data_IF_111793774343
#
_entry.id   IF_111793774343
#
_cell.length_a   1.000
_cell.length_b   1.000
_cell.length_c   1.000
_cell.angle_alpha   90.00
_cell.angle_beta   90.00
_cell.angle_gamma   90.00
#
_symmetry.space_group_name_H-M   'P 1'
#
loop_
_entity.id
_entity.type
_entity.pdbx_description
1 polymer ?
#
# COMPACT_ATOMS: atom_id res chain seq x y z
N UNK A 1 5.97 25.13 7.74
CA UNK A 1 4.82 25.43 6.43
C UNK A 1 3.46 24.72 6.38
N UNK A 2 2.38 25.51 5.44
CA UNK A 2 1.15 24.51 5.48
C UNK A 2 1.22 23.22 5.34
N UNK A 3 2.15 22.57 4.15
CA UNK A 3 1.83 21.30 3.81
C UNK A 3 2.49 20.64 4.77
N UNK A 4 3.32 21.21 5.70
CA UNK A 4 3.47 20.03 7.49
C UNK A 4 2.19 19.88 8.38
N UNK A 5 1.32 21.37 8.51
CA UNK A 5 0.02 21.16 9.07
C UNK A 5 -0.80 19.55 8.51
N UNK A 6 -0.81 20.06 7.01
CA UNK A 6 -1.56 18.79 6.37
C UNK A 6 -1.17 17.45 6.59
N UNK A 7 -0.09 16.99 6.83
CA UNK A 7 0.99 15.82 6.50
C UNK A 7 0.66 15.35 8.28
N UNK A 8 0.57 16.03 8.89
CA UNK A 8 0.71 16.10 10.36
C UNK A 8 -1.09 15.87 11.10
N UNK A 9 -1.96 16.28 10.06
CA UNK A 9 -3.26 16.02 10.32
C UNK A 9 -3.80 14.85 9.72
N UNK A 10 -3.10 14.29 8.70
CA UNK A 10 -3.44 12.65 8.22
C UNK A 10 -2.61 12.08 9.44
N UNK A 11 -0.93 11.81 9.64
CA UNK A 11 -0.83 11.19 10.77
C UNK A 11 -1.38 10.99 12.04
N UNK A 12 -2.32 12.27 12.28
CA UNK A 12 -3.10 12.02 13.65
C UNK A 12 -4.54 11.65 13.33
N UNK A 13 -4.97 11.03 12.18
CA UNK A 13 -6.06 10.97 11.65
C UNK A 13 -5.71 8.90 11.52
N UNK A 14 -4.47 8.54 10.76
CA UNK A 14 -3.77 7.41 10.94
C UNK A 14 -3.48 6.73 12.53
N UNK A 15 -3.20 7.66 13.42
CA UNK A 15 -2.82 6.89 14.77
C UNK A 15 -4.30 6.84 15.32
N UNK A 16 -5.36 7.58 14.94
CA UNK A 16 -6.63 7.64 16.56
C UNK A 16 -7.57 6.87 16.01
N UNK A 17 -8.55 6.43 17.05
CA UNK A 17 -9.37 5.73 16.98
C UNK A 17 -10.02 5.26 15.90
N UNK A 18 -10.62 6.15 14.68
CA UNK A 18 -11.23 6.63 13.57
C UNK A 18 -10.14 5.58 12.96
N UNK A 19 -8.79 5.07 12.73
CA UNK A 19 -8.17 4.38 11.59
C UNK A 19 -7.40 2.77 12.34
N UNK A 20 -7.67 1.64 11.57
CA UNK A 20 -6.57 0.43 12.10
C UNK A 20 -5.58 0.63 11.08
N UNK A 21 -5.14 1.70 10.46
CA UNK A 21 -3.74 1.51 9.84
C UNK A 21 -2.90 0.52 10.16
N UNK A 22 -2.65 1.00 11.66
CA UNK A 22 -1.61 0.01 12.50
C UNK A 22 -1.96 -0.91 12.77
N UNK A 23 -2.59 -1.60 12.88
CA UNK A 23 -3.41 -2.69 13.42
C UNK A 23 -4.11 -3.84 12.61
N UNK A 24 -4.43 -3.20 11.25
CA UNK A 24 -4.92 -4.05 10.16
C UNK A 24 -4.07 -4.88 9.12
N UNK A 25 -4.41 -5.96 8.38
CA UNK A 25 -3.92 -6.88 8.24
C UNK A 25 -3.61 -6.28 6.96
N UNK A 26 -2.87 -6.82 5.71
CA UNK A 26 -2.18 -6.48 4.63
C UNK A 26 -3.20 -7.21 3.60
N UNK A 27 -3.61 -8.77 4.01
CA UNK A 27 -4.37 -9.24 3.14
C UNK A 27 -5.59 -10.26 3.68
N UNK A 28 -6.47 -10.76 3.67
CA UNK A 28 -7.35 -12.15 4.16
C UNK A 28 -6.57 -12.85 4.52
N UNK A 29 -5.75 -13.88 3.72
CA UNK A 29 -5.09 -15.24 4.07
C UNK A 29 -3.75 -15.56 2.94
N UNK A 30 -3.05 -13.90 2.96
CA UNK A 30 -1.72 -14.09 1.84
C UNK A 30 -0.72 -13.60 2.44
N UNK A 31 0.03 -12.51 1.45
CA UNK A 31 1.37 -11.94 2.71
C UNK A 31 0.46 -11.38 3.30
N UNK A 32 1.11 -11.02 4.84
CA UNK A 32 0.82 -9.46 5.76
C UNK A 32 -0.34 -9.70 6.18
N UNK A 33 -1.20 -11.27 6.08
CA UNK A 33 -2.42 -11.79 6.89
C UNK A 33 -2.53 -12.00 8.53
N UNK A 34 -2.11 -11.17 9.09
CA UNK A 34 -2.02 -10.52 10.93
C UNK A 34 -2.38 -9.24 11.15
N UNK A 35 -2.44 -8.95 12.44
CA UNK A 35 -2.62 -7.47 12.90
C UNK A 35 -0.95 -7.11 12.70
N UNK A 36 -1.15 -6.08 12.13
CA UNK A 36 -0.08 -5.07 11.78
C UNK A 36 0.64 -5.29 10.54
N UNK A 37 -0.13 -6.62 9.71
CA UNK A 37 0.60 -6.37 8.38
C UNK A 37 0.28 -5.53 7.24
N UNK A 38 -0.46 -4.61 7.06
CA UNK A 38 -0.63 -3.34 6.60
C UNK A 38 0.58 -2.78 6.86
N UNK A 39 0.73 -2.13 8.15
CA UNK A 39 1.79 -1.13 8.53
C UNK A 39 3.39 -1.92 7.80
N UNK A 40 3.45 -2.97 8.18
CA UNK A 40 4.79 -3.82 7.93
C UNK A 40 4.76 -3.93 6.54
N UNK A 41 4.12 -4.38 5.62
CA UNK A 41 3.83 -4.32 4.18
C UNK A 41 4.68 -2.50 3.66
N UNK A 42 3.86 -1.76 4.24
CA UNK A 42 4.00 -0.57 3.83
C UNK A 42 6.13 -0.05 4.07
N UNK A 43 6.27 -0.42 5.32
CA UNK A 43 7.41 -0.17 5.59
C UNK A 43 8.26 -1.06 4.24
N UNK A 44 8.67 -2.21 4.11
CA UNK A 44 9.14 -2.93 3.34
C UNK A 44 9.16 -2.57 1.76
N UNK A 45 7.82 -2.13 1.62
CA UNK A 45 7.95 -1.17 -0.18
C UNK A 45 8.47 -0.20 -0.14
N UNK A 46 8.66 0.46 1.17
CA UNK A 46 9.52 2.07 1.49
C UNK A 46 10.84 1.49 1.50
N UNK A 47 11.43 0.32 1.81
CA UNK A 47 12.54 0.31 1.92
C UNK A 47 13.00 -0.79 0.23
N UNK A 48 12.25 -0.81 -0.06
CA UNK A 48 12.44 -1.64 -1.72
C UNK A 48 12.31 -0.53 -2.71
N UNK A 49 12.01 0.92 -2.67
CA UNK A 49 11.81 1.66 -2.91
C UNK A 49 12.79 2.83 -3.22
N UNK A 50 13.55 2.57 -1.86
CA UNK A 50 14.56 3.22 -1.67
C UNK A 50 15.89 2.62 -2.03
N UNK A 51 15.94 1.56 -2.52
CA UNK A 51 17.35 0.18 -2.27
C UNK A 51 17.03 1.08 -4.20
N UNK A 52 15.88 0.42 -4.66
CA UNK A 52 15.84 1.01 -6.15
C UNK A 52 16.18 1.62 -6.32
N UNK A 53 15.53 2.89 -6.01
CA UNK A 53 16.20 4.79 -6.78
C UNK A 53 17.08 4.94 -6.54
N UNK A 54 18.18 4.33 -5.05
CA UNK A 54 19.62 4.52 -4.96
C UNK A 54 20.33 4.03 -5.75
N UNK A 55 19.90 3.23 -6.66
CA UNK A 55 20.61 2.82 -7.99
C UNK A 55 21.43 3.93 -8.89
N UNK A 56 23.01 4.04 -9.19
CA UNK A 56 23.54 4.16 -10.09
C UNK A 56 22.76 4.32 -11.50
N UNK A 57 22.26 2.89 -11.61
CA UNK A 57 21.83 3.08 -13.29
C UNK A 57 20.44 3.66 -13.21
N UNK A 58 19.64 3.35 -12.12
CA UNK A 58 18.54 4.52 -12.09
C UNK A 58 18.46 6.13 -12.27
N UNK A 59 19.26 6.60 -11.55
CA UNK A 59 19.58 7.99 -12.10
C UNK A 59 20.00 8.36 -13.67
N UNK A 60 21.00 7.95 -13.69
CA UNK A 60 21.84 8.30 -15.00
C UNK A 60 21.32 7.60 -16.12
N UNK A 61 20.40 6.16 -16.39
CA UNK A 61 20.23 6.15 -17.66
C UNK A 61 18.66 6.35 -17.42
N UNK A 62 17.74 6.03 -16.13
CA UNK A 62 16.48 5.75 -16.12
C UNK A 62 15.70 7.69 -15.85
N UNK A 63 17.30 8.33 -15.42
CA UNK A 63 16.11 10.11 -15.02
C UNK A 63 15.43 9.39 -13.83
N UNK A 64 15.56 9.05 -13.22
CA UNK A 64 14.61 8.82 -11.87
C UNK A 64 15.30 9.36 -10.74
N UNK A 65 14.80 10.58 -10.16
CA UNK A 65 15.17 11.32 -8.68
C UNK A 65 14.13 12.15 -8.46
N UNK A 66 13.74 11.90 -7.32
CA UNK A 66 12.71 11.46 -6.10
C UNK A 66 13.21 12.59 -4.98
N UNK A 67 12.10 13.55 -4.40
CA UNK A 67 12.78 13.61 -3.19
C UNK A 67 12.72 12.57 -2.09
N UNK A 68 12.94 12.37 -1.01
CA UNK A 68 12.86 11.58 0.17
C UNK A 68 11.37 11.01 0.58
N UNK A 69 10.36 12.78 0.66
CA UNK A 69 9.75 12.69 0.85
C UNK A 69 8.40 12.30 -0.25
N UNK A 70 8.55 12.22 -1.62
CA UNK A 70 7.76 11.75 -2.17
C UNK A 70 8.05 10.08 -2.50
N UNK A 71 8.96 9.76 -2.25
CA UNK A 71 9.59 8.42 -2.24
C UNK A 71 8.63 7.73 -0.37
N UNK A 72 9.06 8.10 0.84
CA UNK A 72 7.95 7.95 1.57
C UNK A 72 6.66 7.99 1.20
N UNK A 73 6.12 9.20 0.30
CA UNK A 73 4.46 9.59 0.96
C UNK A 73 4.38 8.25 -0.16
N UNK A 74 4.57 8.01 -1.07
CA UNK A 74 3.69 7.10 -2.31
C UNK A 74 4.13 5.62 -1.72
N UNK A 75 5.11 5.29 -1.13
CA UNK A 75 5.35 3.79 -0.59
C UNK A 75 4.42 3.96 0.73
N UNK A 76 4.60 4.65 1.34
CA UNK A 76 3.91 3.92 2.78
C UNK A 76 2.34 4.10 2.96
N UNK A 77 2.13 5.12 2.00
CA UNK A 77 0.38 5.29 1.49
C UNK A 77 -0.16 4.54 0.42
N UNK A 78 0.59 3.75 -0.09
CA UNK A 78 -0.05 2.99 -1.56
C UNK A 78 -1.16 2.52 -1.27
N UNK A 79 -0.82 2.07 -0.38
CA UNK A 79 -2.43 1.01 0.51
C UNK A 79 -3.16 1.28 1.38
N UNK A 80 -3.29 2.70 1.86
CA UNK A 80 -4.11 2.92 2.69
C UNK A 80 -5.64 2.83 2.41
N UNK A 81 -6.08 2.25 1.44
CA UNK A 81 -7.53 1.85 0.83
C UNK A 81 -7.36 0.50 1.56
N UNK A 82 -6.84 -0.02 2.09
CA UNK A 82 -7.26 -1.23 3.09
C UNK A 82 -7.00 -0.84 4.54
N UNK A 83 -7.27 0.52 4.81
CA UNK A 83 -7.77 0.94 6.34
C UNK A 83 -9.00 0.68 6.63
N UNK A 84 -9.56 0.36 7.53
CA UNK A 84 -10.73 -0.11 7.70
C UNK A 84 -11.43 -0.49 6.55
N UNK A 85 -11.04 -1.50 5.75
CA UNK A 85 -11.17 -2.48 4.97
C UNK A 85 -11.94 -3.75 5.74
N UNK A 86 -11.02 -4.47 6.73
CA UNK A 86 -11.32 -5.45 7.34
C UNK A 86 -11.95 -6.04 8.43
N UNK A 87 -12.95 -7.03 8.55
CA UNK A 87 -13.33 -7.07 9.70
C UNK A 87 -12.84 -8.87 10.15
N UNK A 88 -13.04 -8.98 11.23
CA UNK A 88 -12.61 -10.50 11.88
C UNK A 88 -13.93 -11.36 12.02
N UNK A 89 -14.07 -12.45 11.26
CA UNK A 89 -15.35 -13.08 11.45
C UNK A 89 -15.15 -14.92 12.18
N UNK A 90 -15.47 -15.45 12.52
CA UNK A 90 -15.67 -16.78 12.74
C UNK A 90 -15.91 -18.38 12.11
N UNK A 91 -14.63 -19.17 12.31
CA UNK A 91 -15.05 -20.45 11.73
C UNK A 91 -14.66 -22.10 12.13
N UNK A 92 -15.69 -22.74 12.31
CA UNK A 92 -15.54 -23.75 13.15
C UNK A 92 -14.40 -24.93 12.38
N UNK A 93 -13.04 -25.17 13.15
CA UNK A 93 -11.56 -25.84 12.57
C UNK A 93 -11.67 -26.83 13.67
N UNK A 94 -10.32 -27.67 13.49
CA UNK A 94 -10.02 -28.96 13.80
C UNK A 94 -8.93 -28.21 14.75
N UNK A 95 -8.45 -28.23 15.72
CA UNK A 95 -7.02 -28.34 16.62
C UNK A 95 -6.34 -29.34 16.36
N UNK A 96 -4.75 -29.42 16.27
CA UNK A 96 -4.16 -30.55 16.77
C UNK A 96 -4.27 -32.05 17.13
N UNK A 97 -5.48 -31.63 18.48
CA UNK A 97 -5.47 -32.66 19.30
C UNK A 97 -7.40 -33.24 18.22
N UNK A 98 -7.85 -32.52 17.10
CA UNK A 98 -9.06 -33.39 16.49
C UNK A 98 -10.10 -32.59 17.16
N UNK A 99 -9.91 -31.52 18.06
CA UNK A 99 -11.10 -31.29 19.09
C UNK A 99 -11.38 -29.90 17.92
N UNK A 100 -13.08 -29.50 17.59
CA UNK A 100 -13.53 -28.62 17.05
C UNK A 100 -13.16 -27.26 17.93
N UNK A 101 -13.03 -26.05 17.38
CA UNK A 101 -13.01 -25.04 17.62
C UNK A 101 -12.92 -23.50 16.96
N UNK A 102 -13.82 -22.34 17.67
CA UNK A 102 -13.87 -21.29 16.70
C UNK A 102 -12.56 -20.64 16.67
N UNK A 103 -12.04 -21.03 15.42
CA UNK A 103 -11.07 -19.86 14.98
C UNK A 103 -11.08 -18.62 14.26
N UNK A 104 -10.73 -17.39 14.77
CA UNK A 104 -11.02 -15.87 13.49
C UNK A 104 -10.24 -16.28 12.47
N UNK A 105 -10.76 -15.00 11.36
CA UNK A 105 -10.16 -15.43 10.16
C UNK A 105 -11.11 -13.74 9.65
N UNK A 106 -9.68 -13.16 8.91
CA UNK A 106 -10.25 -11.85 7.81
C UNK A 106 -11.00 -12.25 6.80
N UNK A 107 -11.65 -11.35 7.29
CA UNK A 107 -13.09 -10.84 5.30
C UNK A 107 -13.22 -9.38 5.02
N UNK A 108 -13.30 -9.20 3.73
CA UNK A 108 -13.60 -7.95 3.78
C UNK A 108 -14.88 -7.41 3.62
N UNK A 109 -14.44 -6.03 4.49
CA UNK A 109 -15.99 -5.30 4.75
C UNK A 109 -15.88 -3.88 3.89
N UNK A 110 -15.80 -3.86 3.21
CA UNK A 110 -15.54 -2.55 1.91
C UNK A 110 -16.43 -1.45 2.51
N UNK A 111 -16.19 -0.41 3.38
CA UNK A 111 -17.17 0.47 3.40
C UNK A 111 -16.70 1.82 2.56
N UNK A 112 -16.36 1.80 1.40
CA UNK A 112 -15.76 2.70 0.64
C UNK A 112 -15.64 2.23 -0.67
N UNK A 113 -16.11 1.36 -1.10
CA UNK A 113 -15.98 0.77 -2.80
C UNK A 113 -15.60 1.81 -3.46
N UNK A 114 -14.27 2.25 -3.58
CA UNK A 114 -13.99 3.08 -4.75
C UNK A 114 -12.91 2.53 -5.94
N UNK A 115 -12.86 1.52 -5.66
CA UNK A 115 -11.50 0.64 -6.48
C UNK A 115 -10.14 1.00 -5.68
N UNK A 116 -9.36 0.03 -5.34
CA UNK A 116 -8.13 -0.48 -4.73
C UNK A 116 -7.37 0.82 -4.45
N UNK A 117 -6.08 1.08 -6.00
CA UNK A 117 -5.14 2.17 -6.06
C UNK A 117 -6.10 3.40 -6.16
N UNK A 118 -7.24 3.62 -6.96
CA UNK A 118 -7.98 5.25 -6.24
C UNK A 118 -8.60 5.59 -5.08
N UNK A 119 -8.83 4.56 -4.47
CA UNK A 119 -9.38 4.94 -2.75
C UNK A 119 -8.22 5.53 -2.34
N UNK A 120 -6.96 4.78 -2.16
CA UNK A 120 -5.97 5.35 -1.65
C UNK A 120 -5.50 6.82 -1.94
N UNK A 121 -5.41 7.12 -3.47
CA UNK A 121 -5.26 8.78 -3.98
C UNK A 121 -6.29 9.56 -3.20
N UNK A 122 -7.38 8.85 -3.27
CA UNK A 122 -9.02 10.07 -2.62
C UNK A 122 -8.45 9.88 -1.02
N UNK A 123 -8.06 8.74 -0.13
CA UNK A 123 -8.12 9.00 0.87
C UNK A 123 -6.90 10.23 1.61
N UNK A 124 -5.70 10.02 0.70
CA UNK A 124 -4.56 11.32 0.94
C UNK A 124 -4.90 12.23 0.29
N UNK A 125 -5.72 12.38 -1.02
CA UNK A 125 -5.91 13.50 -1.15
C UNK A 125 -7.19 14.42 -0.61
N UNK A 126 -7.75 13.65 0.64
CA UNK A 126 -8.73 14.22 1.32
C UNK A 126 -7.61 15.30 2.66
N UNK A 127 -6.60 14.92 2.75
CA UNK A 127 -5.84 15.43 3.80
C UNK A 127 -4.86 16.40 3.52
N UNK A 128 -4.27 16.07 1.80
CA UNK A 128 -2.87 16.35 1.26
C UNK A 128 -2.93 17.05 -0.09
N UNK A 129 -2.44 17.91 -0.76
CA UNK A 129 -2.34 18.06 -2.09
C UNK A 129 -1.44 16.97 -2.67
N UNK A 130 -1.76 15.50 -3.51
CA UNK A 130 -0.58 15.02 -4.02
C UNK A 130 0.21 16.06 -5.40
N UNK A 131 1.08 15.41 -6.03
CA UNK A 131 1.79 15.57 -7.28
C UNK A 131 1.17 14.92 -7.93
N UNK A 132 0.70 15.18 -9.29
CA UNK A 132 0.36 14.08 -10.76
C UNK A 132 1.09 12.80 -10.41
N UNK A 133 2.75 12.92 -10.37
CA UNK A 133 3.41 11.66 -10.24
C UNK A 133 3.22 10.86 -9.34
N UNK A 134 2.99 11.65 -8.04
CA UNK A 134 2.74 10.82 -6.27
C UNK A 134 1.15 10.28 -6.91
N UNK A 135 0.22 11.08 -7.45
CA UNK A 135 -0.99 10.09 -7.40
C UNK A 135 -1.30 8.95 -8.34
N UNK A 136 -0.48 9.13 -9.95
CA UNK A 136 -0.49 8.18 -10.35
C UNK A 136 0.56 7.06 -10.06
N UNK A 137 1.44 6.87 -9.46
CA UNK A 137 2.48 5.87 -8.52
C UNK A 137 1.31 5.54 -7.43
N UNK A 138 0.98 6.01 -6.86
CA UNK A 138 -0.50 5.18 -5.56
C UNK A 138 -1.40 4.53 -6.56
N UNK A 139 -1.65 5.66 -7.68
CA UNK A 139 -3.60 4.95 -8.42
C UNK A 139 -2.59 3.44 -8.99
N UNK A 140 -1.27 3.38 -9.66
CA UNK A 140 -1.04 2.32 -10.57
C UNK A 140 -0.15 1.63 -9.94
N UNK A 141 0.14 1.33 -8.90
CA UNK A 141 1.03 0.53 -8.12
C UNK A 141 0.63 -1.07 -7.96
N UNK A 142 -0.57 -1.55 -8.08
CA UNK A 142 -0.61 -2.93 -8.65
C UNK A 142 -0.08 -3.34 -9.78
N UNK A 143 0.18 -2.10 -11.19
CA UNK A 143 0.39 -2.57 -11.87
C UNK A 143 -0.47 -3.67 -13.03
N UNK A 144 0.64 -4.52 -13.68
CA UNK A 144 -0.51 -5.37 -14.54
C UNK A 144 -1.21 -6.55 -13.70
N UNK A 145 -0.98 -6.50 -12.50
CA UNK A 145 -1.67 -7.71 -11.47
C UNK A 145 -2.69 -7.39 -10.96
N UNK A 146 -3.03 -6.06 -11.38
CA UNK A 146 -4.58 -5.60 -10.71
C UNK A 146 -5.62 -5.72 -12.03
N UNK A 147 -6.72 -4.84 -12.10
CA UNK A 147 -7.86 -5.18 -13.37
C UNK A 147 -7.79 -4.01 -14.33
N UNK A 148 -7.44 -2.99 -13.97
CA UNK A 148 -7.12 -1.64 -14.79
C UNK A 148 -6.70 -2.59 -16.50
N UNK A 149 -6.93 -1.42 -17.05
CA UNK A 149 -6.56 -1.99 -18.69
C UNK A 149 -5.23 -1.16 -18.83
N UNK A 150 -4.14 -2.78 -19.40
CA UNK A 150 -3.18 -2.59 -19.85
C UNK A 150 -2.60 -1.63 -20.67
N UNK A 151 -2.88 -0.70 -21.36
CA UNK A 151 -2.51 0.33 -21.86
C UNK A 151 -2.91 1.19 -21.58
N UNK A 152 -3.54 1.50 -20.47
CA UNK A 152 -3.31 2.44 -19.12
C UNK A 152 -2.52 2.63 -18.39
N UNK A 153 -1.84 1.37 -17.75
CA UNK A 153 -1.16 0.90 -17.17
C UNK A 153 0.52 1.41 -17.72
N UNK A 154 0.57 0.98 -19.21
CA UNK A 154 1.90 0.83 -19.94
C UNK A 154 2.22 2.45 -19.79
N UNK A 155 1.02 3.04 -20.21
CA UNK A 155 1.11 4.96 -20.69
C UNK A 155 1.45 5.34 -19.12
N UNK A 156 0.99 4.85 -18.03
CA UNK A 156 1.22 5.83 -16.98
C UNK A 156 2.63 4.96 -16.69
N UNK A 157 3.04 4.12 -16.56
CA UNK A 157 4.71 3.78 -16.42
C UNK A 157 5.65 4.89 -17.10
N UNK A 158 5.46 4.95 -19.03
CA UNK A 158 5.67 5.81 -19.57
C UNK A 158 5.80 7.23 -19.02
N UNK A 159 4.77 7.89 -18.28
CA UNK A 159 4.79 8.99 -18.47
C UNK A 159 4.84 9.77 -17.09
N UNK A 160 5.10 8.11 -15.89
CA UNK A 160 5.61 8.52 -14.58
C UNK A 160 6.20 7.31 -13.91
N UNK A 161 7.83 7.50 -14.09
CA UNK A 161 8.52 6.15 -13.98
C UNK A 161 8.58 5.79 -12.29
N UNK A 162 8.03 6.94 -11.61
CA UNK A 162 7.82 6.59 -10.04
C UNK A 162 6.66 5.17 -9.91
N UNK A 163 5.46 5.30 -11.04
CA UNK A 163 4.44 4.67 -10.81
C UNK A 163 4.69 2.96 -11.31
N UNK A 164 6.05 2.52 -12.03
CA UNK A 164 6.94 1.35 -12.38
C UNK A 164 7.54 1.02 -11.26
N UNK A 165 8.46 1.82 -10.52
CA UNK A 165 9.51 1.97 -9.56
C UNK A 165 8.58 1.65 -8.06
N UNK A 166 7.34 2.03 -7.94
CA UNK A 166 6.87 1.98 -6.69
C UNK A 166 5.85 0.16 -6.71
N UNK A 167 5.58 -0.22 -8.32
CA UNK A 167 4.72 -1.06 -8.19
C UNK A 167 6.25 -2.51 -8.24
N UNK A 168 7.16 -2.36 -8.80
CA UNK A 168 8.24 -3.30 -8.49
C UNK A 168 8.89 -3.83 -7.11
N UNK A 169 8.77 -2.17 -6.66
CA UNK A 169 9.11 -1.85 -4.80
C UNK A 169 8.11 -2.89 -4.09
N UNK A 170 7.01 -3.39 -4.13
CA UNK A 170 5.61 -3.84 -3.95
C UNK A 170 5.61 -5.12 -4.23
N UNK A 171 5.99 -5.60 -5.68
CA UNK A 171 5.68 -7.23 -5.85
C UNK A 171 6.93 -7.38 -5.44
N UNK A 172 8.37 -6.93 -4.84
CA UNK A 172 9.75 -7.65 -4.11
C UNK A 172 9.26 -8.02 -3.20
N UNK A 173 8.48 -6.58 -1.91
CA UNK A 173 7.88 -7.15 -0.99
C UNK A 173 7.56 -7.81 -0.75
N UNK A 174 6.10 -8.13 -1.77
CA UNK A 174 5.26 -9.04 -1.34
C UNK A 174 5.88 -10.65 -1.85
N UNK A 175 6.88 -10.77 -2.63
CA UNK A 175 7.08 -12.19 -3.23
C UNK A 175 8.62 -12.46 -2.71
N UNK A 176 9.35 -11.57 -1.99
CA UNK A 176 11.07 -11.76 -1.49
C UNK A 176 10.94 -11.77 0.28
N UNK A 177 9.98 -10.80 0.68
CA UNK A 177 10.59 -10.53 2.16
C UNK A 177 9.00 -11.01 3.25
N UNK A 178 7.70 -11.23 2.24
CA UNK A 178 6.74 -11.43 2.95
C UNK A 178 5.83 -13.10 2.52
N UNK A 179 6.19 -13.30 1.65
CA UNK A 179 5.81 -14.94 0.38
C UNK A 179 6.60 -16.12 1.79
N UNK A 180 7.23 -15.98 2.84
CA UNK A 180 7.89 -16.93 3.28
C UNK A 180 7.27 -17.66 4.86
#
# INVERSE_FOLDING_TARGET
GLGDVYKRQLLNYLISEQSDFFTAPCSTRFHGSYAGGLVQHSINVYNCLKDYLSRQRTKDVYGMEYTNESIALTALLHDVCKMNFYSVDYRNAKNEQGVWEKVPYYTINDQLPYGHGEKSVYIVSGFMRLTREEAFAIRYHMGFSGIEDRNSIGKAFEMFPLAFALSVADMEATYFLESK
#
